data_IF_947328394665
#
_entry.id   IF_947328394665
#
_cell.length_a   1.000
_cell.length_b   1.000
_cell.length_c   1.000
_cell.angle_alpha   90.00
_cell.angle_beta   90.00
_cell.angle_gamma   90.00
#
_symmetry.space_group_name_H-M   'P 1'
#
loop_
_entity.id
_entity.type
_entity.pdbx_description
1 polymer ?
#
# COMPACT_ATOMS: atom_id res chain seq x y z
N UNK A 1 -4.92 10.40 -37.36
CA UNK A 1 -6.03 10.22 -36.41
C UNK A 1 -6.40 11.43 -36.14
N UNK A 2 -8.20 11.36 -36.34
CA UNK A 2 -8.90 11.96 -36.52
C UNK A 2 -9.68 12.54 -35.80
N UNK A 3 -9.55 14.12 -35.96
CA UNK A 3 -10.01 15.32 -34.63
C UNK A 3 -11.10 14.68 -33.67
N UNK A 4 -11.72 14.04 -34.46
CA UNK A 4 -12.91 13.03 -33.52
C UNK A 4 -12.67 11.86 -32.39
N UNK A 5 -11.18 11.34 -32.47
CA UNK A 5 -10.73 10.62 -31.29
C UNK A 5 -10.49 11.32 -30.61
N UNK A 6 -9.82 12.18 -30.30
CA UNK A 6 -9.04 13.14 -29.47
C UNK A 6 -10.19 13.71 -28.33
N UNK A 7 -11.28 14.28 -28.71
CA UNK A 7 -12.56 14.48 -28.09
C UNK A 7 -13.06 13.98 -27.07
N UNK A 8 -12.67 12.33 -27.00
CA UNK A 8 -13.58 11.23 -26.23
C UNK A 8 -12.80 11.07 -25.22
N UNK A 9 -11.23 11.25 -25.00
CA UNK A 9 -10.18 11.29 -24.03
C UNK A 9 -10.80 12.15 -22.62
N UNK A 10 -10.55 11.72 -21.51
CA UNK A 10 -10.16 12.39 -20.60
C UNK A 10 -9.38 13.63 -20.10
N UNK A 11 -10.04 15.07 -20.13
CA UNK A 11 -8.91 16.24 -19.75
C UNK A 11 -7.78 15.79 -19.34
N UNK A 12 -7.52 14.96 -18.31
CA UNK A 12 -6.44 14.11 -17.65
C UNK A 12 -5.20 13.84 -18.69
N UNK A 13 -5.79 12.85 -19.57
CA UNK A 13 -4.88 12.49 -21.06
C UNK A 13 -4.43 13.57 -22.38
N UNK A 14 -5.28 14.35 -22.12
CA UNK A 14 -5.20 15.32 -22.97
C UNK A 14 -3.85 16.36 -22.68
N UNK A 15 -4.32 17.16 -21.47
CA UNK A 15 -3.16 17.81 -21.02
C UNK A 15 -2.19 17.51 -20.27
N UNK A 16 -1.75 16.26 -21.21
CA UNK A 16 -0.21 15.60 -20.73
C UNK A 16 0.61 16.56 -20.45
N UNK A 17 1.60 16.81 -19.23
CA UNK A 17 2.45 17.71 -19.13
C UNK A 17 3.29 17.04 -20.53
N UNK A 18 4.10 17.91 -21.27
CA UNK A 18 5.00 17.81 -22.27
C UNK A 18 6.54 18.30 -21.91
N UNK A 19 7.20 18.79 -20.67
CA UNK A 19 8.43 18.67 -19.93
C UNK A 19 8.17 18.08 -18.74
N UNK A 20 9.35 17.94 -18.14
CA UNK A 20 9.30 17.66 -16.57
C UNK A 20 8.71 18.58 -15.71
N UNK A 21 9.17 19.90 -15.83
CA UNK A 21 8.35 21.00 -14.66
C UNK A 21 7.23 21.29 -15.36
N UNK A 22 6.88 20.95 -16.41
CA UNK A 22 4.83 21.16 -16.31
C UNK A 22 4.36 19.57 -15.58
N UNK A 23 5.32 19.10 -14.83
CA UNK A 23 4.69 17.56 -14.25
C UNK A 23 4.23 18.30 -12.87
N UNK A 24 3.05 18.41 -12.05
CA UNK A 24 2.40 19.16 -10.91
C UNK A 24 2.76 17.74 -9.96
N UNK A 25 3.32 19.14 -8.71
CA UNK A 25 3.81 18.42 -7.55
C UNK A 25 5.05 17.47 -7.61
N UNK A 26 5.56 16.38 -6.50
CA UNK A 26 6.46 15.41 -6.37
C UNK A 26 7.77 16.26 -6.78
N UNK A 27 8.17 17.48 -6.39
CA UNK A 27 9.77 18.30 -5.87
C UNK A 27 10.28 17.30 -5.15
N UNK A 28 10.26 16.99 -4.75
CA UNK A 28 10.76 15.79 -3.35
C UNK A 28 11.61 14.71 -4.56
N UNK A 29 11.34 14.40 -5.66
CA UNK A 29 11.52 13.64 -6.55
C UNK A 29 12.62 14.23 -7.93
N UNK A 30 11.24 15.05 -8.47
CA UNK A 30 11.81 16.06 -9.71
C UNK A 30 12.50 16.94 -9.56
N UNK A 31 12.40 17.74 -9.00
CA UNK A 31 13.25 19.15 -8.43
C UNK A 31 14.72 18.90 -9.13
N UNK A 32 15.32 20.37 -9.60
CA UNK A 32 16.43 20.25 -9.94
C UNK A 32 17.58 19.57 -9.13
N UNK A 33 18.55 18.87 -9.47
CA UNK A 33 19.31 17.94 -8.89
C UNK A 33 19.13 16.89 -8.12
N UNK A 34 17.88 16.40 -7.73
CA UNK A 34 17.08 15.50 -7.36
C UNK A 34 17.74 14.36 -7.81
N UNK A 35 18.19 13.17 -7.51
CA UNK A 35 18.06 11.67 -7.96
C UNK A 35 17.49 10.80 -8.92
N UNK A 36 16.16 10.91 -9.11
CA UNK A 36 15.57 10.79 -10.33
C UNK A 36 15.09 11.48 -11.20
N UNK A 37 15.64 12.67 -11.10
CA UNK A 37 15.30 14.02 -12.32
C UNK A 37 16.87 13.49 -12.71
N UNK A 38 17.91 13.39 -12.27
CA UNK A 38 19.52 12.88 -12.86
C UNK A 38 19.20 11.86 -13.59
N UNK A 39 18.82 10.93 -13.11
CA UNK A 39 18.75 9.70 -13.86
C UNK A 39 18.09 9.77 -14.84
N UNK A 40 16.57 10.56 -15.34
CA UNK A 40 16.36 10.67 -16.28
C UNK A 40 16.97 11.78 -17.36
N UNK A 41 17.59 12.97 -16.84
CA UNK A 41 18.13 13.61 -18.11
C UNK A 41 19.61 12.78 -17.83
N UNK A 42 19.80 11.90 -17.72
CA UNK A 42 21.10 10.69 -18.03
C UNK A 42 21.12 9.93 -19.66
N UNK A 43 19.33 10.11 -19.68
CA UNK A 43 18.60 9.02 -20.43
C UNK A 43 18.76 7.52 -20.16
N UNK A 44 19.84 7.14 -19.05
CA UNK A 44 20.26 5.75 -18.60
C UNK A 44 18.87 5.76 -17.07
N UNK A 45 18.00 4.78 -17.38
CA UNK A 45 16.73 4.87 -17.05
C UNK A 45 16.61 2.89 -16.51
N UNK A 46 17.56 2.84 -15.35
CA UNK A 46 16.66 1.78 -14.57
C UNK A 46 16.05 1.30 -14.11
N UNK A 47 15.28 0.03 -13.37
CA UNK A 47 14.19 -0.15 -13.15
C UNK A 47 13.56 0.11 -12.12
N UNK A 48 12.40 0.77 -11.89
CA UNK A 48 11.89 1.51 -11.47
C UNK A 48 10.12 1.33 -10.56
N UNK A 49 10.13 1.67 -9.11
CA UNK A 49 9.10 1.15 -8.75
C UNK A 49 8.46 2.27 -8.04
N UNK A 50 7.12 2.49 -9.02
CA UNK A 50 6.96 4.01 -8.30
C UNK A 50 5.84 3.64 -7.64
N UNK A 51 5.50 3.93 -5.90
CA UNK A 51 4.65 3.79 -5.16
C UNK A 51 3.64 4.92 -4.60
N UNK A 52 2.40 4.72 -4.03
CA UNK A 52 1.59 6.07 -3.91
C UNK A 52 0.38 6.58 -4.20
N UNK A 53 -0.05 7.13 -3.92
CA UNK A 53 -1.88 7.26 -4.21
C UNK A 53 -2.14 7.23 -6.00
N UNK A 54 -3.63 7.37 -5.59
CA UNK A 54 -3.89 7.05 -7.54
C UNK A 54 -3.50 8.88 -7.83
N UNK A 55 -3.59 9.65 -9.26
CA UNK A 55 -3.62 10.46 -9.20
C UNK A 55 -2.63 11.32 -9.25
N UNK A 56 -1.47 11.28 -8.62
CA UNK A 56 -0.20 12.10 -8.35
C UNK A 56 0.70 12.49 -9.40
N UNK A 57 0.41 11.02 -10.66
CA UNK A 57 1.48 11.19 -11.66
C UNK A 57 2.20 10.44 -12.26
N UNK A 58 2.24 9.06 -11.36
CA UNK A 58 3.20 8.10 -11.71
C UNK A 58 2.92 7.52 -13.54
N UNK A 59 2.06 7.54 -13.84
CA UNK A 59 1.35 7.13 -15.09
C UNK A 59 2.36 8.13 -15.95
N UNK A 60 2.15 9.62 -15.68
CA UNK A 60 2.83 10.60 -16.38
C UNK A 60 4.05 10.45 -16.26
N UNK A 61 4.69 10.65 -15.48
CA UNK A 61 6.21 10.50 -15.05
C UNK A 61 6.60 9.43 -16.12
N UNK A 62 6.29 8.35 -16.08
CA UNK A 62 6.27 7.16 -16.93
C UNK A 62 6.35 7.34 -18.16
N UNK A 63 5.08 7.49 -18.78
CA UNK A 63 5.46 7.90 -20.10
C UNK A 63 5.87 9.56 -20.86
N UNK A 64 6.71 10.38 -19.83
CA UNK A 64 7.28 11.50 -19.89
C UNK A 64 8.92 10.56 -20.45
N UNK A 65 9.53 9.61 -19.02
CA UNK A 65 10.75 8.73 -19.41
C UNK A 65 10.47 8.07 -20.63
N UNK A 66 9.74 7.41 -20.77
CA UNK A 66 10.04 6.78 -22.30
C UNK A 66 9.96 7.79 -23.05
N UNK A 67 8.88 8.71 -24.07
CA UNK A 67 9.34 9.89 -25.25
C UNK A 67 10.89 10.48 -24.64
N UNK A 68 11.32 10.55 -23.41
CA UNK A 68 12.66 11.28 -23.15
C UNK A 68 14.10 10.65 -23.56
N UNK A 69 13.49 8.80 -23.90
CA UNK A 69 14.67 7.90 -23.79
C UNK A 69 14.22 7.39 -25.20
N UNK A 70 13.74 7.95 -26.09
CA UNK A 70 12.67 7.46 -27.17
C UNK A 70 12.85 5.86 -27.03
N UNK A 71 12.76 4.99 -26.30
CA UNK A 71 12.05 3.76 -26.20
C UNK A 71 10.64 3.71 -26.32
N UNK A 72 10.20 2.54 -26.88
CA UNK A 72 9.08 1.74 -27.26
C UNK A 72 8.09 1.34 -26.01
N UNK A 73 7.10 2.45 -25.37
CA UNK A 73 6.64 2.53 -24.23
C UNK A 73 5.52 0.98 -24.52
N UNK A 74 5.52 0.01 -23.60
CA UNK A 74 3.91 -0.73 -23.30
C UNK A 74 3.59 -0.42 -22.20
N UNK A 75 2.57 -0.89 -22.17
CA UNK A 75 1.81 -0.43 -20.95
C UNK A 75 0.75 -1.71 -20.95
N UNK A 76 1.18 -2.34 -19.42
CA UNK A 76 0.00 -2.93 -19.02
C UNK A 76 -0.22 -2.71 -17.72
N UNK A 77 -1.93 -3.47 -17.50
CA UNK A 77 -2.56 -3.08 -16.18
C UNK A 77 -2.41 -4.17 -15.56
N UNK A 78 -2.21 -4.53 -14.26
CA UNK A 78 -2.06 -5.84 -13.20
C UNK A 78 -3.28 -6.45 -12.99
N UNK A 79 -4.53 -5.65 -12.99
CA UNK A 79 -6.03 -6.36 -13.12
C UNK A 79 -6.61 -6.81 -14.32
N UNK A 80 -5.74 -6.82 -15.16
CA UNK A 80 -6.28 -7.29 -17.09
C UNK A 80 -5.26 -8.34 -17.38
N UNK A 81 -4.27 -7.81 -17.43
CA UNK A 81 -2.90 -8.39 -18.34
C UNK A 81 -2.94 -9.64 -17.24
N UNK A 82 -2.36 -10.69 -18.36
CA UNK A 82 -2.13 -11.82 -18.82
C UNK A 82 -0.68 -12.08 -18.80
N UNK A 83 0.04 -13.61 -18.50
CA UNK A 83 1.34 -13.84 -18.83
C UNK A 83 1.72 -14.34 -20.91
N UNK A 84 0.35 -14.62 -21.33
CA UNK A 84 0.29 -13.94 -22.66
C UNK A 84 0.67 -12.46 -23.13
N UNK A 85 0.48 -11.57 -22.39
CA UNK A 85 0.49 -10.29 -23.12
C UNK A 85 1.76 -9.76 -22.65
N UNK A 86 2.54 -10.65 -21.81
CA UNK A 86 3.53 -10.21 -21.22
C UNK A 86 4.84 -10.92 -22.37
N UNK A 87 4.20 -12.02 -22.97
CA UNK A 87 5.37 -12.79 -23.63
C UNK A 87 4.97 -12.03 -25.34
N UNK A 88 3.55 -11.87 -25.67
CA UNK A 88 3.52 -10.44 -26.95
C UNK A 88 4.44 -9.57 -27.44
N UNK A 89 4.85 -8.88 -26.13
CA UNK A 89 5.62 -7.38 -25.62
C UNK A 89 7.04 -7.88 -26.25
N UNK A 90 7.43 -9.45 -25.79
CA UNK A 90 8.72 -9.83 -25.59
C UNK A 90 8.93 -10.55 -27.36
N UNK A 91 8.22 -11.02 -27.37
CA UNK A 91 7.87 -11.13 -29.24
C UNK A 91 8.33 -9.81 -29.94
N UNK A 92 7.94 -8.75 -29.52
CA UNK A 92 8.19 -7.43 -30.19
C UNK A 92 9.27 -6.86 -30.04
N UNK A 93 10.33 -7.62 -29.64
CA UNK A 93 11.90 -7.15 -29.17
C UNK A 93 12.65 -7.52 -30.59
N UNK A 94 12.40 -8.58 -31.21
CA UNK A 94 12.90 -8.97 -32.41
C UNK A 94 12.62 -8.33 -33.61
N UNK A 95 11.69 -6.94 -33.56
CA UNK A 95 11.00 -6.33 -34.51
C UNK A 95 11.69 -5.15 -34.84
N UNK A 96 11.23 -4.07 -35.82
CA UNK A 96 11.78 -2.96 -35.66
C UNK A 96 11.43 -1.75 -34.56
N UNK A 97 9.67 -2.21 -33.85
CA UNK A 97 9.50 -1.28 -32.75
C UNK A 97 10.31 -1.50 -31.70
N UNK A 98 11.27 -2.75 -31.77
CA UNK A 98 12.10 -3.06 -30.33
C UNK A 98 14.02 -2.12 -30.60
N UNK A 99 13.93 -2.04 -31.55
CA UNK A 99 15.49 -1.71 -31.87
C UNK A 99 16.16 -0.37 -30.91
N UNK A 100 15.12 0.14 -30.21
CA UNK A 100 15.37 0.64 -29.49
C UNK A 100 15.43 0.89 -27.87
N UNK A 101 15.22 -0.12 -27.52
CA UNK A 101 14.80 -1.39 -26.45
C UNK A 101 12.92 -0.78 -25.82
N UNK A 102 12.51 -1.45 -25.03
CA UNK A 102 11.44 -1.90 -24.48
C UNK A 102 11.13 -1.28 -23.40
N UNK A 103 10.39 0.05 -22.94
CA UNK A 103 10.24 0.58 -21.54
C UNK A 103 8.51 -0.22 -21.19
N UNK A 104 8.64 -1.21 -20.71
CA UNK A 104 7.61 -1.66 -20.00
C UNK A 104 6.92 -0.52 -18.58
N UNK A 105 5.81 -0.40 -18.78
CA UNK A 105 5.12 0.33 -17.80
C UNK A 105 3.41 -0.37 -17.66
N UNK A 106 4.00 -0.75 -16.42
CA UNK A 106 3.16 -1.97 -15.10
C UNK A 106 2.32 -1.03 -13.96
N UNK A 107 1.18 -1.12 -14.56
CA UNK A 107 0.34 -0.30 -13.63
C UNK A 107 -0.18 -1.22 -12.66
N UNK A 108 -0.54 -0.71 -11.47
CA UNK A 108 -1.02 -1.60 -10.04
C UNK A 108 -0.45 -2.76 -10.04
N UNK A 109 0.82 -3.41 -10.22
CA UNK A 109 2.00 -4.60 -10.25
C UNK A 109 1.60 -5.74 -8.86
N UNK A 110 0.90 -5.07 -7.72
CA UNK A 110 0.17 -5.78 -6.61
C UNK A 110 -0.60 -7.10 -7.19
N UNK A 111 -1.66 -6.57 -8.47
CA UNK A 111 -2.15 -7.73 -8.63
C UNK A 111 -1.91 -9.30 -9.44
N UNK A 112 -0.22 -8.84 -10.05
CA UNK A 112 0.08 -10.02 -10.47
C UNK A 112 0.56 -10.82 -9.57
N UNK A 113 0.11 -11.96 -9.80
CA UNK A 113 0.81 -13.29 -9.10
C UNK A 113 1.92 -13.51 -9.14
N UNK A 114 3.03 -14.53 -8.17
CA UNK A 114 4.29 -14.48 -8.26
C UNK A 114 5.10 -15.16 -9.69
N UNK A 115 3.70 -16.26 -10.07
CA UNK A 115 4.64 -16.76 -11.36
C UNK A 115 4.35 -15.37 -12.50
N UNK A 116 3.52 -14.45 -12.46
CA UNK A 116 3.40 -13.55 -13.89
C UNK A 116 5.05 -12.32 -13.46
N UNK A 117 5.01 -12.46 -12.19
CA UNK A 117 5.84 -11.63 -11.77
C UNK A 117 7.41 -12.25 -12.20
N UNK A 118 7.59 -13.33 -12.17
CA UNK A 118 8.46 -14.25 -12.44
C UNK A 118 9.32 -14.57 -13.66
N UNK A 119 8.38 -14.55 -14.54
CA UNK A 119 8.23 -14.04 -16.05
C UNK A 119 8.32 -12.96 -16.50
N UNK A 120 8.39 -12.07 -15.72
CA UNK A 120 8.77 -10.62 -16.06
C UNK A 120 10.85 -10.46 -15.95
N UNK A 121 10.87 -10.96 -14.74
CA UNK A 121 12.36 -11.16 -14.19
C UNK A 121 13.65 -11.52 -15.34
N UNK A 122 13.08 -12.59 -15.67
CA UNK A 122 14.45 -13.31 -17.09
C UNK A 122 14.48 -11.84 -18.10
N UNK A 123 13.41 -11.07 -18.50
CA UNK A 123 14.06 -10.01 -19.44
C UNK A 123 13.95 -8.63 -18.75
N UNK A 124 14.14 -8.57 -17.39
CA UNK A 124 14.60 -7.82 -16.82
C UNK A 124 15.85 -7.80 -16.41
N UNK A 125 15.95 -8.82 -16.51
CA UNK A 125 17.81 -9.64 -15.75
C UNK A 125 18.19 -9.67 -16.77
N UNK A 126 18.13 -9.62 -18.34
CA UNK A 126 19.09 -9.91 -19.45
C UNK A 126 19.01 -8.53 -20.23
N UNK A 127 18.21 -7.47 -19.56
CA UNK A 127 18.28 -5.88 -19.88
C UNK A 127 17.45 -5.77 -21.13
N UNK A 128 16.48 -6.72 -21.60
CA UNK A 128 15.48 -6.56 -22.91
C UNK A 128 14.59 -5.94 -22.87
N UNK A 129 14.27 -5.46 -21.33
CA UNK A 129 13.03 -4.71 -20.81
C UNK A 129 13.52 -3.84 -19.92
N UNK A 130 12.63 -2.62 -19.74
CA UNK A 130 13.32 -1.73 -18.65
C UNK A 130 11.89 -1.25 -18.27
N UNK A 131 11.98 -2.02 -16.94
CA UNK A 131 10.59 -1.72 -16.19
C UNK A 131 10.15 -0.22 -15.41
N UNK A 132 9.13 0.13 -15.84
CA UNK A 132 8.57 0.89 -14.58
C UNK A 132 7.14 0.31 -14.15
N UNK A 133 7.41 -0.15 -12.87
CA UNK A 133 5.78 -0.64 -12.15
C UNK A 133 5.27 0.41 -11.71
N UNK A 134 4.01 0.30 -11.18
CA UNK A 134 3.52 1.23 -10.10
C UNK A 134 2.55 0.24 -9.41
N UNK A 135 2.30 0.89 -8.16
CA UNK A 135 1.30 0.28 -7.20
C UNK A 135 1.15 2.07 -6.16
N UNK A 136 -0.31 1.66 -5.67
CA UNK A 136 -0.83 2.21 -4.65
C UNK A 136 -0.62 1.55 -3.55
N UNK A 137 0.11 0.43 -3.13
CA UNK A 137 0.61 -0.44 -2.15
C UNK A 137 1.41 -0.65 -2.06
N UNK A 138 2.61 -0.65 -0.64
CA UNK A 138 3.77 -0.57 -0.29
C UNK A 138 3.98 -2.28 -0.95
N UNK A 139 5.35 -1.48 -2.04
CA UNK A 139 5.95 -2.19 -2.94
C UNK A 139 6.87 -3.83 -1.81
N UNK A 140 7.18 -3.42 -0.97
CA UNK A 140 7.79 -4.23 -0.14
C UNK A 140 7.11 -5.82 0.20
N UNK A 141 5.78 -5.30 0.86
CA UNK A 141 4.92 -6.38 1.12
C UNK A 141 4.18 -7.58 -0.69
N UNK A 142 4.17 -6.67 -1.68
CA UNK A 142 3.58 -7.39 -2.70
C UNK A 142 4.46 -7.32 -4.23
N UNK A 143 5.36 -6.85 -4.25
CA UNK A 143 6.21 -7.32 -5.04
C UNK A 143 7.14 -8.12 -4.78
N UNK A 144 7.39 -9.20 -5.57
CA UNK A 144 8.63 -9.95 -5.51
C UNK A 144 10.10 -10.08 -5.57
N UNK A 145 10.61 -10.25 -4.33
CA UNK A 145 11.71 -9.49 -3.62
C UNK A 145 13.20 -9.86 -4.81
N UNK A 146 13.30 -10.31 -6.11
CA UNK A 146 13.59 -10.63 -7.26
C UNK A 146 13.90 -9.16 -7.90
N UNK A 147 12.53 -8.62 -8.37
CA UNK A 147 12.44 -7.78 -8.91
C UNK A 147 12.75 -6.29 -8.31
N UNK A 148 12.16 -6.64 -6.95
CA UNK A 148 12.74 -5.16 -5.53
C UNK A 148 14.07 -4.76 -5.48
N UNK A 149 14.76 -6.49 -5.45
CA UNK A 149 16.44 -6.14 -5.29
C UNK A 149 17.39 -5.84 -6.76
N UNK A 150 16.64 -5.90 -8.03
CA UNK A 150 16.95 -4.76 -9.51
C UNK A 150 15.84 -3.82 -9.59
N UNK A 151 15.41 -2.71 -8.47
CA UNK A 151 14.77 -1.41 -9.04
C UNK A 151 15.16 -0.82 -7.97
N UNK A 152 14.97 0.68 -8.40
CA UNK A 152 14.86 1.60 -7.29
C UNK A 152 13.50 1.72 -7.15
N UNK A 153 13.14 2.05 -5.52
CA UNK A 153 11.43 2.46 -5.08
C UNK A 153 11.93 4.14 -5.26
N UNK A 154 10.78 4.45 -5.50
CA UNK A 154 10.35 5.93 -5.47
C UNK A 154 8.77 5.97 -4.76
N UNK A 155 8.81 7.08 -4.03
CA UNK A 155 7.13 7.29 -3.00
C UNK A 155 6.88 8.62 -3.68
N UNK A 156 5.65 8.11 -4.41
CA UNK A 156 4.97 9.87 -4.56
C UNK A 156 3.87 9.56 -3.49
N UNK A 157 3.86 10.99 -3.59
CA UNK A 157 2.99 11.90 -2.25
C UNK A 157 1.81 12.40 -2.95
N UNK A 158 0.62 12.09 -2.03
CA UNK A 158 -0.22 13.23 -3.15
C UNK A 158 0.02 14.85 -3.06
N UNK A 159 -0.41 15.47 -3.86
CA UNK A 159 0.21 16.51 -4.75
C UNK A 159 -0.47 17.81 -3.52
N UNK A 160 0.33 18.99 -3.34
CA UNK A 160 -0.05 20.05 -2.47
C UNK A 160 -1.26 20.94 -3.08
N UNK A 161 -2.33 21.31 -1.95
CA UNK A 161 -2.97 22.10 -3.00
C UNK A 161 -3.00 23.23 -4.04
N UNK A 162 -1.49 24.13 -3.57
CA UNK A 162 -1.06 25.27 -4.17
C UNK A 162 -0.72 24.77 -5.38
N UNK A 163 -0.15 23.31 -5.50
CA UNK A 163 0.00 23.02 -7.10
C UNK A 163 -0.56 22.59 -8.01
N UNK A 164 -1.91 21.70 -7.33
CA UNK A 164 -3.06 21.63 -7.91
C UNK A 164 -3.94 22.61 -8.63
N UNK A 165 -3.61 23.74 -7.78
CA UNK A 165 -4.28 25.09 -8.00
C UNK A 165 -3.86 25.79 -9.49
N UNK A 166 -2.75 25.32 -9.57
CA UNK A 166 -2.07 25.52 -10.97
C UNK A 166 -2.44 25.00 -12.08
N UNK A 167 -2.59 23.69 -11.61
CA UNK A 167 -3.15 22.32 -12.45
C UNK A 167 -4.43 22.82 -12.89
N UNK A 168 -5.51 22.72 -12.37
CA UNK A 168 -6.47 23.72 -12.39
C UNK A 168 -7.01 25.02 -13.56
N UNK A 169 -5.74 26.28 -13.45
CA UNK A 169 -5.91 27.24 -14.62
C UNK A 169 -5.42 26.84 -15.49
N UNK A 170 -4.22 25.98 -15.89
CA UNK A 170 -3.61 25.37 -16.48
C UNK A 170 -4.80 24.52 -17.50
N UNK A 171 -5.55 24.13 -17.11
CA UNK A 171 -6.90 22.83 -17.60
C UNK A 171 -8.15 24.04 -17.52
N UNK A 172 -8.42 24.74 -17.46
CA UNK A 172 -9.37 25.46 -17.55
C UNK A 172 -8.72 26.59 -19.03
N UNK A 173 -7.47 27.02 -18.99
CA UNK A 173 -7.09 28.01 -20.36
C UNK A 173 -6.71 26.85 -21.45
N UNK A 174 -6.39 25.32 -21.19
CA UNK A 174 -6.63 24.39 -22.51
C UNK A 174 -7.80 24.42 -22.34
N UNK A 175 -9.21 24.33 -22.34
CA UNK A 175 -10.70 24.49 -22.46
C UNK A 175 -10.81 25.31 -23.30
N UNK A 176 -10.62 26.18 -23.09
CA UNK A 176 -10.80 27.84 -23.41
C UNK A 176 -10.19 27.43 -24.79
N UNK A 177 -9.24 27.46 -25.27
CA UNK A 177 -8.31 27.32 -26.14
C UNK A 177 -8.86 26.10 -27.20
N UNK A 178 -9.34 24.96 -26.74
CA UNK A 178 -9.91 23.56 -27.39
C UNK A 178 -11.59 24.11 -28.12
N UNK A 179 -12.11 25.18 -26.75
CA UNK A 179 -13.59 25.11 -27.09
C UNK A 179 -13.39 26.45 -28.04
N UNK A 180 -12.53 27.05 -28.46
CA UNK A 180 -12.51 28.85 -29.10
C UNK A 180 -13.27 29.49 -27.80
N UNK A 181 -13.99 29.37 -26.53
CA UNK A 181 -14.87 30.27 -25.92
C UNK A 181 -14.26 30.53 -24.50
N UNK A 182 -14.21 31.76 -24.36
CA UNK A 182 -13.35 32.25 -22.98
C UNK A 182 -14.19 32.13 -21.53
N UNK A 183 -13.18 31.14 -20.62
CA UNK A 183 -13.30 30.53 -20.27
C UNK A 183 -12.77 31.40 -18.44
N UNK A 184 -13.63 31.82 -17.18
CA UNK A 184 -13.20 32.59 -16.20
C UNK A 184 -13.25 31.47 -15.43
N UNK A 185 -12.10 30.82 -14.35
CA UNK A 185 -11.91 30.24 -13.63
C UNK A 185 -11.98 31.17 -12.23
N UNK A 186 -12.57 31.22 -11.23
CA UNK A 186 -12.68 32.06 -10.05
C UNK A 186 -11.43 32.13 -9.07
N UNK A 187 -11.07 32.43 -8.63
CA UNK A 187 -9.75 31.82 -7.00
C UNK A 187 -10.50 31.44 -6.29
N UNK A 188 -11.58 31.45 -5.83
CA UNK A 188 -12.43 30.24 -5.14
C UNK A 188 -12.29 29.00 -5.48
N UNK A 189 -13.39 29.05 -6.81
CA UNK A 189 -13.59 28.12 -7.46
C UNK A 189 -11.90 27.00 -7.53
N UNK A 190 -11.17 27.91 -8.10
CA UNK A 190 -9.84 26.92 -8.17
C UNK A 190 -9.14 26.32 -6.82
N UNK A 191 -9.00 27.53 -5.92
CA UNK A 191 -8.86 27.02 -4.68
C UNK A 191 -10.05 25.83 -3.77
N UNK A 192 -10.81 25.76 -4.08
CA UNK A 192 -12.14 24.92 -3.51
C UNK A 192 -11.87 23.32 -3.98
N UNK A 193 -11.30 23.41 -5.61
CA UNK A 193 -11.19 22.39 -6.79
C UNK A 193 -10.20 21.53 -5.99
N UNK A 194 -9.02 22.43 -5.83
CA UNK A 194 -7.74 22.10 -5.36
C UNK A 194 -7.54 21.42 -3.90
N UNK A 195 -8.40 22.22 -3.19
CA UNK A 195 -8.86 21.62 -1.79
C UNK A 195 -9.57 20.28 -1.80
N UNK A 196 -10.78 20.09 -2.63
CA UNK A 196 -11.43 19.03 -2.42
C UNK A 196 -10.88 18.01 -3.41
N UNK A 197 -9.95 17.87 -3.98
CA UNK A 197 -8.92 16.57 -4.70
C UNK A 197 -8.18 15.78 -3.84
N UNK A 198 -7.83 16.36 -2.52
CA UNK A 198 -6.91 15.77 -1.96
C UNK A 198 -5.79 15.18 -2.36
N UNK A 199 -5.22 15.89 -3.17
CA UNK A 199 -3.76 15.84 -4.07
C UNK A 199 -3.93 14.88 -5.38
N UNK A 200 -5.01 14.18 -5.31
CA UNK A 200 -5.04 13.76 -6.64
C UNK A 200 -5.59 14.63 -8.25
N UNK A 201 -4.37 14.80 -8.80
CA UNK A 201 -4.37 15.99 -10.06
C UNK A 201 -5.66 15.43 -11.21
N UNK A 202 -5.53 14.30 -11.27
CA UNK A 202 -6.68 13.53 -12.35
C UNK A 202 -8.48 14.13 -12.20
N UNK A 203 -8.47 14.02 -10.66
CA UNK A 203 -9.80 14.04 -9.95
C UNK A 203 -10.04 15.69 -10.02
N UNK A 204 -9.19 16.65 -10.21
CA UNK A 204 -9.06 18.06 -10.13
C UNK A 204 -9.23 18.13 -11.50
N UNK A 205 -8.89 17.32 -12.45
CA UNK A 205 -9.04 17.58 -14.12
C UNK A 205 -10.75 17.28 -14.30
N UNK A 206 -11.00 16.40 -13.84
CA UNK A 206 -12.42 15.89 -14.10
C UNK A 206 -13.16 17.03 -13.47
N UNK A 207 -12.92 17.51 -12.12
CA UNK A 207 -13.98 18.66 -11.62
C UNK A 207 -14.14 19.84 -12.08
N UNK A 208 -12.75 20.03 -13.09
CA UNK A 208 -12.90 21.22 -13.73
C UNK A 208 -13.56 21.28 -15.22
N UNK A 209 -13.42 19.92 -15.95
CA UNK A 209 -14.17 19.77 -16.95
C UNK A 209 -15.60 19.81 -17.06
N UNK A 210 -15.87 18.45 -15.62
CA UNK A 210 -17.05 18.72 -15.58
C UNK A 210 -17.88 20.24 -14.69
N UNK A 211 -17.07 20.96 -14.16
CA UNK A 211 -17.70 22.62 -14.09
C UNK A 211 -17.71 23.45 -15.43
N UNK A 212 -16.81 23.42 -16.04
CA UNK A 212 -16.97 24.21 -17.72
C UNK A 212 -18.00 23.35 -18.41
N UNK A 213 -18.31 22.58 -19.08
CA UNK A 213 -19.76 21.66 -19.15
C UNK A 213 -20.99 22.55 -18.52
N UNK A 214 -21.31 22.47 -17.14
CA UNK A 214 -21.93 22.13 -16.14
C UNK A 214 -22.77 23.96 -16.68
N UNK A 215 -21.35 24.91 -16.66
CA UNK A 215 -21.66 26.25 -16.75
C UNK A 215 -21.76 26.89 -18.24
N UNK A 216 -23.23 27.74 -18.33
CA UNK A 216 -23.63 28.13 -19.52
C UNK A 216 -22.52 29.17 -19.87
N UNK A 217 -22.75 29.30 -21.40
CA UNK A 217 -22.34 30.33 -22.14
C UNK A 217 -23.04 31.36 -22.23
N UNK A 218 -22.38 32.60 -21.87
CA UNK A 218 -23.39 34.19 -22.05
C UNK A 218 -21.87 35.12 -22.76
N UNK A 219 -22.71 35.77 -23.74
CA UNK A 219 -22.19 36.45 -24.92
C UNK A 219 -20.49 35.88 -25.09
N UNK A 220 -20.17 34.77 -25.21
CA UNK A 220 -19.30 34.13 -25.42
C UNK A 220 -18.25 33.68 -24.64
N UNK A 221 -18.67 34.00 -23.25
CA UNK A 221 -17.99 33.39 -22.05
C UNK A 221 -18.88 33.02 -21.45
N UNK A 222 -17.75 31.78 -20.21
CA UNK A 222 -18.11 30.96 -19.52
C UNK A 222 -17.03 31.33 -18.16
N UNK A 223 -18.16 31.98 -17.38
CA UNK A 223 -17.78 32.04 -16.14
C UNK A 223 -18.26 30.96 -14.71
N UNK A 224 -17.18 30.22 -14.06
CA UNK A 224 -17.18 28.93 -13.50
C UNK A 224 -17.39 29.48 -11.85
N UNK A 225 -19.17 29.21 -11.15
CA UNK A 225 -19.31 29.48 -10.69
C UNK A 225 -19.21 28.40 -9.21
N UNK A 226 -19.10 29.20 -8.20
CA UNK A 226 -18.79 28.05 -7.17
C UNK A 226 -19.52 27.69 -6.42
N UNK A 227 -20.99 27.34 -6.53
CA UNK A 227 -21.81 26.52 -6.38
C UNK A 227 -22.02 25.43 -6.95
N UNK A 228 -21.81 25.72 -8.08
CA UNK A 228 -21.38 23.89 -9.46
C UNK A 228 -20.43 23.17 -8.70
N UNK A 229 -19.05 23.97 -8.38
CA UNK A 229 -18.10 23.68 -7.84
C UNK A 229 -18.11 22.94 -7.08
N UNK A 230 -19.08 23.35 -5.66
CA UNK A 230 -19.15 22.93 -4.23
C UNK A 230 -20.39 21.45 -4.83
N UNK A 231 -21.49 21.56 -5.55
CA UNK A 231 -21.97 20.54 -6.01
C UNK A 231 -21.13 19.38 -6.36
N UNK A 232 -19.88 19.29 -7.22
CA UNK A 232 -19.14 18.40 -8.38
C UNK A 232 -18.26 17.93 -7.02
N UNK A 233 -17.54 18.76 -6.00
CA UNK A 233 -16.07 18.50 -5.25
C UNK A 233 -16.88 17.70 -4.03
N UNK A 234 -18.08 17.87 -3.50
CA UNK A 234 -19.00 17.78 -2.01
C UNK A 234 -19.23 16.32 -2.06
N UNK A 235 -19.16 15.55 -3.42
CA UNK A 235 -19.49 13.93 -3.26
C UNK A 235 -18.10 13.53 -3.47
N UNK A 236 -16.75 13.75 -3.62
CA UNK A 236 -15.32 13.78 -3.39
C UNK A 236 -14.48 13.67 -2.48
N UNK A 237 -14.93 14.86 -1.51
CA UNK A 237 -14.41 15.32 -0.23
C UNK A 237 -14.63 14.28 0.67
N UNK A 238 -15.89 13.75 1.06
CA UNK A 238 -16.43 12.79 2.12
C UNK A 238 -15.37 11.21 1.76
N UNK A 239 -15.00 11.03 0.29
CA UNK A 239 -14.19 10.09 -0.07
C UNK A 239 -12.51 10.67 0.49
N UNK A 240 -12.38 11.93 0.35
CA UNK A 240 -10.98 12.30 0.48
C UNK A 240 -10.01 12.37 1.51
N UNK A 241 -10.24 12.18 2.69
CA UNK A 241 -9.77 11.78 3.57
C UNK A 241 -8.80 10.72 4.61
N UNK A 242 -8.67 9.82 3.27
CA UNK A 242 -7.93 8.42 2.83
C UNK A 242 -6.61 9.00 3.06
N UNK A 243 -5.97 9.67 2.52
CA UNK A 243 -4.28 9.73 2.33
C UNK A 243 -3.69 10.88 2.72
N UNK A 244 -4.20 11.85 3.86
CA UNK A 244 -3.70 13.24 4.44
C UNK A 244 -3.12 12.43 5.37
N UNK A 245 -2.04 13.38 6.37
CA UNK A 245 -1.82 12.92 7.91
C UNK A 245 -2.47 13.04 8.74
N UNK A 246 -4.02 13.54 8.47
CA UNK A 246 -5.04 13.33 9.33
C UNK A 246 -6.10 12.13 9.24
N UNK A 247 -6.19 11.28 8.05
CA UNK A 247 -6.34 9.79 8.03
C UNK A 247 -5.13 9.12 8.62
N UNK A 248 -3.82 9.25 8.87
CA UNK A 248 -3.12 8.58 9.68
C UNK A 248 -3.12 9.08 11.20
N UNK A 249 -3.53 10.12 11.21
CA UNK A 249 -4.03 10.38 12.97
C UNK A 249 -5.02 9.79 13.42
N UNK A 250 -6.52 9.56 12.37
CA UNK A 250 -7.49 8.96 12.52
C UNK A 250 -7.42 7.54 12.90
N UNK A 251 -6.78 6.47 11.91
CA UNK A 251 -6.40 5.97 12.34
C UNK A 251 -5.70 5.03 13.55
N UNK A 252 -4.69 6.19 13.40
CA UNK A 252 -3.55 6.36 14.97
C UNK A 252 -4.29 6.40 16.22
N UNK A 253 -5.56 7.32 16.38
CA UNK A 253 -6.53 7.71 17.44
C UNK A 253 -7.42 6.21 17.32
N UNK A 254 -8.20 5.67 16.58
CA UNK A 254 -8.75 4.59 16.59
C UNK A 254 -8.18 3.65 17.36
N UNK A 255 -7.14 2.79 16.93
CA UNK A 255 -6.25 2.17 17.40
C UNK A 255 -5.76 2.30 18.99
N UNK A 256 -5.04 3.45 19.25
CA UNK A 256 -5.05 3.94 20.45
C UNK A 256 -6.29 3.94 21.80
N UNK A 257 -7.53 4.11 21.11
CA UNK A 257 -8.60 4.39 21.61
C UNK A 257 -9.05 2.83 22.36
N UNK A 258 -9.03 2.14 21.21
CA UNK A 258 -9.53 0.55 21.37
C UNK A 258 -8.26 -0.18 22.27
N UNK A 259 -6.81 0.22 22.63
CA UNK A 259 -5.61 -0.05 23.81
C UNK A 259 -6.03 0.32 24.92
N UNK A 260 -5.97 2.03 25.09
CA UNK A 260 -6.72 2.61 26.01
C UNK A 260 -8.20 2.40 26.22
N UNK A 261 -8.65 1.28 25.80
CA UNK A 261 -10.54 0.76 26.88
C UNK A 261 -11.25 2.03 26.65
N UNK A 262 -11.15 2.50 25.62
CA UNK A 262 -12.17 3.77 25.34
C UNK A 262 -13.13 3.40 24.16
N UNK A 263 -14.58 3.16 24.88
CA UNK A 263 -14.96 2.59 23.17
C UNK A 263 -16.13 3.95 22.57
N UNK A 264 -16.09 4.30 23.64
CA UNK A 264 -16.87 5.56 22.83
C UNK A 264 -15.99 6.52 21.81
N UNK A 265 -14.76 6.83 21.96
CA UNK A 265 -13.90 7.29 21.37
C UNK A 265 -13.52 6.53 20.06
N UNK A 266 -13.34 4.78 20.67
CA UNK A 266 -12.97 3.85 19.21
C UNK A 266 -14.27 4.19 18.31
N UNK A 267 -15.63 4.11 18.89
CA UNK A 267 -16.52 4.28 18.04
C UNK A 267 -16.77 5.77 17.45
N UNK A 268 -16.59 6.90 17.69
CA UNK A 268 -15.77 7.81 17.10
C UNK A 268 -15.27 7.81 15.85
N UNK A 269 -13.90 7.28 15.96
CA UNK A 269 -12.90 7.25 14.82
C UNK A 269 -12.99 6.11 14.19
N UNK A 270 -14.14 4.90 14.56
CA UNK A 270 -14.29 3.96 13.76
C UNK A 270 -15.24 4.50 12.69
N UNK A 271 -16.30 5.42 13.01
CA UNK A 271 -17.28 6.31 12.44
C UNK A 271 -16.74 7.56 11.40
N UNK A 272 -15.53 8.03 11.56
CA UNK A 272 -14.89 8.68 11.00
C UNK A 272 -14.03 7.97 9.77
N UNK A 273 -14.05 6.24 10.18
CA UNK A 273 -12.93 5.57 9.20
C UNK A 273 -14.06 5.49 7.88
N UNK A 274 -15.53 4.96 8.42
CA UNK A 274 -16.17 4.63 7.54
C UNK A 274 -16.56 5.26 6.91
N UNK A 275 -16.91 6.61 6.82
CA UNK A 275 -17.72 7.77 6.30
C UNK A 275 -17.13 8.24 5.35
N UNK A 276 -15.63 8.31 5.63
CA UNK A 276 -14.76 7.91 4.57
C UNK A 276 -14.52 6.90 3.86
N UNK A 277 -15.14 5.96 3.99
CA UNK A 277 -15.17 4.78 2.98
C UNK A 277 -13.85 3.79 3.02
N UNK A 278 -13.32 4.39 4.26
CA UNK A 278 -12.05 3.31 4.12
C UNK A 278 -12.42 2.20 5.33
N UNK A 279 -13.30 1.18 5.05
CA UNK A 279 -13.26 -0.21 5.47
C UNK A 279 -12.22 -1.02 5.83
N UNK A 280 -11.48 -1.11 4.74
CA UNK A 280 -10.31 -2.21 4.47
C UNK A 280 -9.21 -1.47 6.05
N UNK A 281 -8.75 -0.66 6.08
CA UNK A 281 -8.04 0.45 7.37
C UNK A 281 -8.85 -0.16 8.57
N UNK A 282 -9.95 -0.15 8.63
CA UNK A 282 -10.93 -0.22 9.83
C UNK A 282 -10.81 -1.68 10.48
N UNK A 283 -10.75 -2.39 9.55
CA UNK A 283 -11.43 -4.01 9.56
C UNK A 283 -9.55 -4.86 10.29
N UNK A 284 -8.48 -3.81 9.11
CA UNK A 284 -7.10 -4.54 9.80
C UNK A 284 -6.77 -3.72 10.72
N UNK A 285 -7.00 -2.95 11.09
CA UNK A 285 -6.37 -2.51 12.82
C UNK A 285 -7.01 -2.72 14.31
N UNK A 286 -8.13 -3.10 13.61
CA UNK A 286 -9.18 -4.14 14.41
C UNK A 286 -8.80 -4.99 14.93
N UNK A 287 -8.55 -6.33 13.66
CA UNK A 287 -7.69 -7.31 13.95
C UNK A 287 -6.44 -7.49 14.48
N UNK A 288 -5.30 -6.39 14.03
CA UNK A 288 -4.29 -5.66 14.90
C UNK A 288 -4.11 -5.74 16.25
N UNK A 289 -5.20 -4.57 16.39
CA UNK A 289 -5.61 -4.56 17.78
C UNK A 289 -5.69 -5.50 19.01
N UNK A 290 -6.90 -6.97 18.52
CA UNK A 290 -7.33 -7.76 19.10
C UNK A 290 -5.90 -8.88 19.29
N UNK A 291 -5.14 -8.85 18.81
CA UNK A 291 -3.97 -9.61 18.44
C UNK A 291 -3.04 -8.53 19.30
N UNK A 292 -2.27 -7.82 19.34
CA UNK A 292 -1.48 -6.83 19.74
C UNK A 292 -1.85 -6.69 21.38
N UNK A 293 -2.71 -6.29 21.16
CA UNK A 293 -3.54 -5.36 22.27
C UNK A 293 -4.39 -6.40 23.65
N UNK A 294 -4.97 -6.89 22.90
CA UNK A 294 -6.06 -8.42 23.96
C UNK A 294 -5.23 -9.36 23.77
N UNK A 295 -4.73 -10.51 22.50
CA UNK A 295 -3.73 -11.63 22.57
C UNK A 295 -4.51 -12.74 23.48
N UNK A 296 -3.61 -13.20 24.47
CA UNK A 296 -3.45 -13.92 25.35
C UNK A 296 -4.24 -13.88 26.50
N UNK A 297 -4.83 -12.42 26.60
CA UNK A 297 -5.60 -12.23 28.00
C UNK A 297 -7.40 -12.66 27.58
N UNK A 298 -7.59 -12.86 26.38
CA UNK A 298 -8.82 -13.54 26.18
C UNK A 298 -8.83 -13.89 24.41
N UNK A 299 -8.23 -15.28 24.07
CA UNK A 299 -7.78 -15.69 23.37
C UNK A 299 -9.11 -15.91 22.38
N UNK A 300 -10.40 -16.21 22.81
CA UNK A 300 -11.67 -15.90 22.14
C UNK A 300 -12.15 -15.00 21.27
N UNK A 301 -11.58 -13.97 21.86
CA UNK A 301 -12.00 -12.58 21.02
C UNK A 301 -11.21 -12.65 19.41
N UNK A 302 -10.58 -13.72 19.21
CA UNK A 302 -9.16 -13.79 17.96
C UNK A 302 -10.55 -13.88 16.93
N UNK A 303 -11.34 -15.34 16.67
CA UNK A 303 -11.74 -15.53 16.01
C UNK A 303 -13.44 -14.80 15.85
N UNK A 304 -14.01 -13.96 17.05
CA UNK A 304 -14.99 -13.57 17.03
C UNK A 304 -15.12 -12.23 16.32
N UNK A 305 -13.82 -11.24 16.88
CA UNK A 305 -13.21 -10.10 15.92
C UNK A 305 -12.94 -10.68 14.21
N UNK A 306 -12.58 -12.08 13.84
CA UNK A 306 -12.13 -12.29 12.31
C UNK A 306 -13.83 -12.38 11.83
N UNK A 307 -14.86 -13.10 12.41
CA UNK A 307 -15.87 -13.05 12.03
C UNK A 307 -16.99 -12.00 11.91
N UNK A 308 -16.60 -10.86 12.54
CA UNK A 308 -17.03 -9.75 12.37
C UNK A 308 -16.68 -8.94 11.23
N UNK A 309 -15.41 -8.95 11.29
CA UNK A 309 -14.55 -8.45 9.64
C UNK A 309 -15.11 -9.60 8.57
N UNK A 310 -15.22 -10.53 8.43
CA UNK A 310 -15.97 -11.46 7.20
C UNK A 310 -17.09 -11.05 6.78
N UNK A 311 -18.09 -10.91 7.91
CA UNK A 311 -19.31 -10.24 7.68
C UNK A 311 -19.51 -8.69 7.26
N UNK A 312 -18.57 -7.82 7.94
CA UNK A 312 -18.30 -6.48 7.16
C UNK A 312 -17.95 -6.27 5.90
N UNK A 313 -17.33 -6.90 5.66
CA UNK A 313 -16.67 -7.04 4.24
C UNK A 313 -17.71 -7.93 3.32
N UNK A 314 -18.31 -9.08 3.79
CA UNK A 314 -19.39 -9.37 2.99
C UNK A 314 -20.95 -8.68 2.45
N UNK A 315 -21.17 -8.01 3.51
CA UNK A 315 -22.24 -7.07 3.43
C UNK A 315 -21.72 -5.71 2.68
N UNK A 316 -20.43 -5.15 3.15
CA UNK A 316 -20.20 -3.71 2.65
C UNK A 316 -21.01 -2.59 3.25
N UNK A 317 -20.92 -1.25 2.99
CA UNK A 317 -21.01 -0.16 3.52
C UNK A 317 -22.52 -0.02 3.19
N UNK A 318 -23.84 0.46 3.65
CA UNK A 318 -23.86 0.71 5.51
C UNK A 318 -23.48 -0.14 6.15
N UNK A 319 -23.90 -1.29 5.49
CA UNK A 319 -24.30 -2.39 6.92
C UNK A 319 -23.11 -2.49 7.81
N UNK A 320 -21.92 -2.57 7.21
CA UNK A 320 -20.73 -3.32 7.51
C UNK A 320 -20.50 -2.60 8.90
N UNK A 321 -21.12 -1.06 9.28
CA UNK A 321 -20.98 -0.82 10.47
C UNK A 321 -21.45 -1.30 11.49
N UNK A 322 -22.06 -1.95 12.06
CA UNK A 322 -23.04 -2.90 12.59
C UNK A 322 -21.65 -3.91 13.42
N UNK A 323 -21.55 -5.10 12.49
CA UNK A 323 -20.38 -5.86 13.37
C UNK A 323 -19.14 -5.41 13.54
N UNK A 324 -18.84 -4.74 12.85
CA UNK A 324 -17.13 -3.22 13.38
C UNK A 324 -17.95 -3.29 14.59
N UNK A 325 -18.77 -3.00 14.57
CA UNK A 325 -19.02 -1.84 16.16
C UNK A 325 -18.97 -3.04 17.31
N UNK A 326 -19.68 -3.92 16.72
CA UNK A 326 -19.55 -4.79 18.38
C UNK A 326 -17.95 -5.06 18.37
N UNK A 327 -17.50 -5.65 17.29
CA UNK A 327 -16.01 -6.18 17.43
C UNK A 327 -15.53 -5.03 18.65
N UNK A 328 -15.38 -3.42 17.93
CA UNK A 328 -14.43 -2.51 18.39
C UNK A 328 -15.00 -2.88 20.33
N UNK A 329 -16.36 -2.81 20.68
CA UNK A 329 -16.58 -2.70 21.81
C UNK A 329 -16.50 -4.21 22.78
N UNK A 330 -16.18 -5.17 21.87
CA UNK A 330 -15.81 -5.88 22.43
C UNK A 330 -14.33 -6.12 23.10
N UNK A 331 -13.21 -5.30 22.09
CA UNK A 331 -11.80 -4.96 21.83
C UNK A 331 -11.34 -4.23 23.32
N UNK A 332 -12.32 -2.80 23.32
CA UNK A 332 -12.18 -2.39 24.32
C UNK A 332 -12.40 -2.78 25.36
N UNK A 333 -13.49 -3.74 25.79
CA UNK A 333 -13.93 -4.07 27.15
C UNK A 333 -13.08 -5.11 27.68
N UNK A 334 -12.18 -6.25 26.60
CA UNK A 334 -11.32 -6.74 26.66
C UNK A 334 -10.31 -6.70 27.73
N UNK A 335 -9.95 -7.78 28.91
CA UNK A 335 -8.26 -7.71 29.23
C UNK A 335 -7.55 -7.68 28.14
N UNK A 336 -6.45 -6.80 28.79
CA UNK A 336 -5.38 -6.72 27.70
C UNK A 336 -4.44 -7.61 28.23
N UNK A 337 -3.32 -7.48 26.90
CA UNK A 337 -1.78 -8.18 27.01
C UNK A 337 -1.24 -8.37 25.52
N UNK A 338 -0.22 -7.58 25.77
CA UNK A 338 0.78 -7.81 24.49
C UNK A 338 2.15 -8.58 24.93
N UNK A 339 2.20 -9.38 26.32
CA UNK A 339 3.13 -10.82 26.47
C UNK A 339 3.59 -11.11 24.71
N UNK A 340 2.59 -11.64 23.75
CA UNK A 340 3.48 -11.98 22.72
C UNK A 340 4.12 -11.36 21.78
N UNK A 341 3.48 -10.11 21.67
CA UNK A 341 4.16 -9.05 20.77
C UNK A 341 5.24 -8.79 21.51
N UNK A 342 5.38 -8.59 22.88
CA UNK A 342 6.82 -8.27 23.11
C UNK A 342 7.65 -8.88 22.99
N UNK A 343 7.34 -10.68 23.14
CA UNK A 343 8.28 -11.79 22.90
C UNK A 343 8.55 -11.52 22.09
N UNK A 344 7.76 -11.51 20.22
CA UNK A 344 8.29 -11.76 18.85
C UNK A 344 9.28 -10.72 18.83
N UNK A 345 8.97 -9.59 19.64
CA UNK A 345 9.73 -7.97 19.23
C UNK A 345 11.19 -8.42 19.72
N UNK A 346 11.27 -9.22 21.07
CA UNK A 346 12.51 -9.59 22.00
C UNK A 346 13.04 -10.26 21.03
N UNK A 347 12.93 -11.17 20.51
CA UNK A 347 13.06 -12.00 19.29
C UNK A 347 13.78 -11.66 17.93
N UNK A 348 13.05 -11.01 17.36
CA UNK A 348 13.80 -10.04 16.15
C UNK A 348 14.71 -9.11 16.57
N UNK A 349 14.51 -8.87 17.76
CA UNK A 349 15.61 -7.76 18.09
C UNK A 349 16.94 -8.32 18.13
N UNK A 350 17.14 -9.66 18.86
CA UNK A 350 18.21 -10.49 18.71
C UNK A 350 18.93 -11.05 17.30
N UNK A 351 17.78 -11.28 16.60
CA UNK A 351 18.03 -11.64 14.67
C UNK A 351 18.99 -10.59 14.51
N UNK A 352 18.33 -9.28 14.73
CA UNK A 352 18.70 -8.28 13.45
C UNK A 352 20.35 -7.73 14.19
N UNK A 353 20.80 -7.69 14.82
CA UNK A 353 21.81 -7.61 15.62
C UNK A 353 22.66 -8.98 15.72
N UNK A 354 22.39 -10.07 14.86
CA UNK A 354 23.55 -11.11 14.51
C UNK A 354 23.22 -12.44 15.29
N UNK A 355 22.53 -12.02 16.63
CA UNK A 355 22.51 -13.07 17.40
C UNK A 355 21.63 -14.50 16.93
N UNK A 356 21.65 -15.02 16.08
CA UNK A 356 21.18 -15.99 15.67
C UNK A 356 21.04 -17.26 16.24
N UNK A 357 22.43 -18.14 15.81
CA UNK A 357 23.12 -18.90 15.96
C UNK A 357 22.68 -20.21 15.25
N UNK A 358 23.51 -21.27 15.16
CA UNK A 358 23.53 -22.57 14.43
C UNK A 358 21.67 -23.13 15.41
N UNK A 359 21.06 -23.89 14.81
CA UNK A 359 19.77 -24.92 15.35
C UNK A 359 20.88 -25.90 15.76
N UNK A 360 20.12 -26.13 17.56
CA UNK A 360 20.71 -27.09 18.06
C UNK A 360 20.75 -28.40 17.10
N UNK A 361 21.62 -29.48 17.45
CA UNK A 361 21.95 -30.51 16.67
C UNK A 361 20.41 -31.53 16.72
N UNK A 362 20.20 -31.96 17.63
CA UNK A 362 19.15 -32.67 18.47
C UNK A 362 17.45 -32.47 17.67
N UNK A 363 17.07 -30.68 17.14
CA UNK A 363 15.99 -30.46 16.51
C UNK A 363 16.23 -30.45 14.76
N UNK A 364 17.41 -30.29 14.57
CA UNK A 364 17.47 -30.63 13.24
C UNK A 364 16.87 -31.44 12.29
N UNK A 365 17.16 -31.16 11.20
CA UNK A 365 16.36 -32.69 10.32
C UNK A 365 16.69 -33.80 10.16
N UNK A 366 16.74 -34.78 10.43
CA UNK A 366 17.30 -36.37 10.01
C UNK A 366 17.23 -36.67 8.76
N UNK A 367 16.06 -35.97 7.75
CA UNK A 367 16.31 -36.34 6.58
C UNK A 367 17.48 -36.09 5.68
N UNK A 368 18.28 -34.94 6.17
CA UNK A 368 19.09 -34.18 5.40
C UNK A 368 20.70 -34.60 5.83
N UNK A 369 20.44 -35.87 7.15
CA UNK A 369 21.67 -36.89 7.81
C UNK A 369 21.96 -37.56 6.53
N UNK A 370 23.32 -37.25 5.64
CA UNK A 370 24.18 -38.05 4.79
C UNK A 370 24.46 -39.34 5.96
N UNK A 371 24.47 -40.64 5.33
CA UNK A 371 25.01 -42.02 5.94
C UNK A 371 26.50 -42.03 6.79
N UNK A 372 27.36 -41.20 6.02
CA UNK A 372 28.82 -41.09 6.72
C UNK A 372 28.38 -40.26 8.26
N UNK A 373 27.62 -39.40 8.42
CA UNK A 373 27.34 -38.20 9.30
C UNK A 373 27.83 -39.03 10.80
N UNK A 374 28.84 -38.21 11.15
CA UNK A 374 28.95 -39.36 12.57
C UNK A 374 28.21 -39.00 13.79
N UNK A 375 27.28 -37.89 13.49
CA UNK A 375 26.55 -37.07 14.86
C UNK A 375 25.02 -37.39 14.24
N UNK A 376 24.74 -39.06 13.21
CA UNK A 376 23.73 -39.69 12.92
C UNK A 376 22.65 -39.97 14.55
N UNK A 377 21.81 -39.57 14.82
CA UNK A 377 21.01 -39.64 15.44
C UNK A 377 21.13 -39.09 17.29
N UNK A 378 21.75 -37.92 17.10
CA UNK A 378 21.48 -37.39 18.21
C UNK A 378 19.83 -37.20 18.74
N UNK A 379 18.90 -37.81 19.51
CA UNK A 379 17.92 -37.78 19.26
C UNK A 379 17.08 -36.65 20.23
N UNK A 380 16.18 -35.96 19.46
CA UNK A 380 15.41 -35.09 20.09
C UNK A 380 14.55 -35.88 20.89
N UNK A 381 14.28 -35.91 22.52
CA UNK A 381 13.70 -36.12 23.24
C UNK A 381 11.76 -36.09 22.33
N UNK A 382 11.00 -36.85 22.41
CA UNK A 382 9.53 -36.78 21.66
C UNK A 382 8.84 -36.49 23.35
N UNK A 383 8.15 -35.43 23.73
CA UNK A 383 7.99 -34.92 24.90
C UNK A 383 6.38 -35.96 25.10
N UNK A 384 5.97 -36.48 24.15
CA UNK A 384 4.87 -36.95 24.17
C UNK A 384 4.96 -38.72 25.04
N UNK A 385 6.33 -39.20 24.65
CA UNK A 385 6.74 -40.31 25.51
C UNK A 385 6.84 -40.19 26.74
N UNK A 386 7.04 -38.77 27.21
CA UNK A 386 7.53 -38.57 29.06
C UNK A 386 5.89 -38.16 30.08
N UNK A 387 6.24 -38.53 31.37
CA UNK A 387 5.08 -38.19 31.89
C UNK A 387 4.24 -36.27 31.94
N UNK A 388 3.00 -35.95 31.15
CA UNK A 388 2.96 -34.62 31.45
C UNK A 388 3.12 -34.13 30.31
N UNK A 389 3.49 -35.01 28.95
CA UNK A 389 3.72 -34.59 28.04
C UNK A 389 4.95 -33.38 28.01
N UNK A 390 6.42 -33.51 28.85
CA UNK A 390 6.92 -33.08 29.32
C UNK A 390 8.63 -33.06 29.44
N UNK A 391 9.69 -33.02 28.92
CA UNK A 391 10.81 -33.28 28.98
C UNK A 391 11.93 -32.47 28.87
N UNK A 392 12.37 -32.22 29.77
CA UNK A 392 13.74 -30.86 29.88
C UNK A 392 14.94 -31.05 29.00
N UNK A 393 14.92 -30.32 27.72
CA UNK A 393 16.07 -30.43 26.50
C UNK A 393 15.89 -28.76 26.26
N UNK A 394 17.08 -28.81 25.64
CA UNK A 394 17.73 -27.40 24.90
C UNK A 394 17.05 -27.18 23.42
N UNK A 395 15.97 -26.05 23.46
CA UNK A 395 15.96 -25.63 22.30
C UNK A 395 15.99 -24.26 21.40
N UNK A 396 16.78 -23.52 22.06
CA UNK A 396 17.50 -22.53 21.72
C UNK A 396 18.84 -22.69 21.63
N UNK A 397 19.55 -22.41 20.56
CA UNK A 397 20.82 -22.14 19.96
C UNK A 397 21.83 -21.99 21.88
N UNK A 398 22.66 -22.07 21.13
CA UNK A 398 23.86 -22.34 22.84
C UNK A 398 24.21 -20.81 22.87
N UNK A 399 24.06 -19.99 21.84
CA UNK A 399 24.29 -18.70 22.49
C UNK A 399 23.19 -17.95 22.50
N UNK A 400 22.42 -18.14 23.08
CA UNK A 400 20.68 -17.60 23.24
C UNK A 400 20.36 -18.73 24.24
N UNK A 401 20.73 -20.08 24.70
CA UNK A 401 20.15 -21.07 25.71
C UNK A 401 19.54 -20.55 27.17
N UNK A 402 19.66 -19.51 27.60
CA UNK A 402 19.93 -18.46 28.62
C UNK A 402 18.59 -17.60 28.80
N UNK A 403 18.12 -17.22 27.12
CA UNK A 403 17.29 -15.72 26.84
C UNK A 403 15.56 -16.56 27.18
N UNK A 404 15.09 -15.64 27.70
CA UNK A 404 13.76 -15.78 28.03
C UNK A 404 12.76 -14.44 27.31
N UNK A 405 12.32 -14.77 26.10
CA UNK A 405 11.20 -13.61 25.18
C UNK A 405 10.31 -13.54 25.36
N UNK A 406 9.45 -14.62 26.27
CA UNK A 406 7.74 -14.40 26.67
C UNK A 406 8.00 -14.57 28.63
N UNK A 407 7.22 -13.93 28.44
CA UNK A 407 6.90 -13.54 29.94
C UNK A 407 5.67 -13.51 30.14
N UNK A 408 5.09 -14.19 31.24
CA UNK A 408 3.19 -14.52 31.04
C UNK A 408 2.96 -13.18 31.59
N UNK A 409 1.85 -12.11 31.30
CA UNK A 409 1.04 -11.25 31.70
C UNK A 409 0.62 -11.50 33.25
N UNK A 410 -0.16 -10.67 33.79
CA UNK A 410 -0.86 -10.18 35.00
C UNK A 410 -2.22 -10.95 34.92
N UNK A 411 -2.89 -11.18 33.65
CA UNK A 411 -4.25 -11.57 33.52
C UNK A 411 -4.49 -12.86 34.06
N UNK A 412 -5.48 -13.56 34.12
CA UNK A 412 -6.49 -14.63 34.72
C UNK A 412 -5.75 -16.10 33.66
N UNK A 413 -5.92 -15.69 32.62
CA UNK A 413 -5.64 -16.85 32.04
C UNK A 413 -3.78 -16.97 31.73
N UNK A 414 -3.00 -16.02 31.24
CA UNK A 414 -1.76 -16.17 31.36
C UNK A 414 -0.74 -17.03 32.45
N UNK A 415 -2.12 -15.93 33.95
CA UNK A 415 -1.72 -16.69 35.44
C UNK A 415 -1.60 -18.39 35.98
N UNK A 416 -2.87 -18.94 34.81
CA UNK A 416 -3.46 -19.73 34.98
C UNK A 416 -2.20 -21.19 33.69
N UNK A 417 -1.69 -20.78 32.78
CA UNK A 417 -0.78 -21.55 32.17
C UNK A 417 0.79 -21.13 32.90
N UNK A 418 1.05 -20.35 33.72
CA UNK A 418 1.99 -20.02 34.52
C UNK A 418 1.86 -20.75 35.39
N UNK A 419 0.59 -21.01 36.59
CA UNK A 419 0.43 -22.14 37.39
C UNK A 419 0.31 -23.59 36.69
N UNK A 420 -0.42 -23.67 35.70
CA UNK A 420 -0.49 -25.25 35.34
C UNK A 420 1.52 -25.78 34.58
N UNK A 421 2.39 -24.40 34.12
CA UNK A 421 3.61 -25.37 33.99
C UNK A 421 4.48 -25.47 35.24
N UNK A 422 4.67 -24.06 35.78
CA UNK A 422 5.24 -24.27 37.30
C UNK A 422 5.20 -25.77 38.06
N UNK A 423 3.68 -25.94 38.14
CA UNK A 423 3.50 -27.69 38.82
C UNK A 423 4.62 -28.73 38.10
N UNK A 424 4.38 -28.51 36.69
CA UNK A 424 5.34 -29.28 36.15
C UNK A 424 6.89 -29.46 36.18
N UNK A 425 7.38 -28.07 35.83
CA UNK A 425 8.55 -27.97 35.59
C UNK A 425 9.67 -27.73 36.96
N UNK A 426 8.80 -27.67 37.92
CA UNK A 426 9.65 -27.63 39.36
C UNK A 426 9.66 -29.05 40.09
N UNK A 427 9.31 -30.02 39.61
CA UNK A 427 9.18 -31.37 39.35
C UNK A 427 10.64 -32.08 39.35
#
# INVERSE_FOLDING_TARGET
MARGDIMNKPLADRIRPKTIDDIVGQKHLIAPGRPLRKIIESGDIPNLIFYGPSGVGKTTLATYIAKKTNRTLKKLNGTTASTADIKEIVAQLNTFSGLNGILLYLDEIQYFNKKQQQTLLEYIENGSITLIASTTENPYFYVYNAILSRSTVFEFKPVEPDEVEKAVYRASDFLAEESGTDIEMPEECAKKIASGCGGDVRKAMNAVELSVIATDEIDGKKVVRLETVEQLVQKSAVRYDREGDEHYDIISAYQKSMRGSDPDAALHYLARLLEAGDLPSACRRLMVCASEDVGLAYPQLLPIVKSCVDIAQAVGLPEARIPLADAVVMVCNAPKSNSAYMGINRALADIRTGNSGPVPRQLQNKHCDGDDNPNKGQFYLYPHDFPNHYVEQQYLPDALKDKKYYEYGRNKNEQAFKAYWDKIKKK
#
